data_IF_909859803972
#
_entry.id   IF_909859803972
#
_cell.length_a   1.000
_cell.length_b   1.000
_cell.length_c   1.000
_cell.angle_alpha   90.00
_cell.angle_beta   90.00
_cell.angle_gamma   90.00
#
_symmetry.space_group_name_H-M   'P 1'
#
loop_
_entity.id
_entity.type
_entity.pdbx_description
1 polymer ?
#
# COMPACT_ATOMS: atom_id res chain seq x y z
N UNK A 1 -2.30 1.78 -26.35
CA UNK A 1 -2.97 2.15 -24.94
C UNK A 1 -1.77 3.24 -24.68
N UNK A 2 -2.27 4.54 -24.35
CA UNK A 2 -1.27 5.49 -23.66
C UNK A 2 -1.83 5.67 -21.96
N UNK A 3 -0.39 6.05 -21.52
CA UNK A 3 -0.28 6.47 -20.12
C UNK A 3 -1.83 6.67 -19.16
N UNK A 4 -1.96 7.69 -19.92
CA UNK A 4 -3.45 8.79 -19.50
C UNK A 4 -4.67 7.66 -19.95
N UNK A 5 -4.90 6.92 -20.44
CA UNK A 5 -5.78 5.80 -20.30
C UNK A 5 -5.85 4.15 -19.86
N UNK A 6 -4.88 4.13 -18.58
CA UNK A 6 -4.72 3.42 -17.92
C UNK A 6 -5.82 3.20 -16.90
N UNK A 7 -6.75 2.75 -16.14
CA UNK A 7 -7.28 2.71 -15.22
C UNK A 7 -6.36 3.19 -14.15
N UNK A 8 -7.33 4.10 -13.25
CA UNK A 8 -6.06 4.58 -11.56
C UNK A 8 -7.60 4.93 -11.13
N UNK A 9 -7.26 4.35 -10.03
CA UNK A 9 -7.85 4.35 -8.39
C UNK A 9 -7.06 4.89 -7.13
N UNK A 10 -7.40 6.11 -6.79
CA UNK A 10 -6.40 6.53 -5.25
C UNK A 10 -6.79 5.00 -4.75
N UNK A 11 -5.29 5.16 -4.14
CA UNK A 11 -5.44 4.46 -2.57
C UNK A 11 -5.21 5.31 -1.51
N UNK A 12 -5.94 4.90 -1.22
CA UNK A 12 -6.16 6.31 0.51
C UNK A 12 -5.67 5.60 1.72
N UNK A 13 -4.91 6.67 2.56
CA UNK A 13 -4.07 6.31 3.75
C UNK A 13 -5.48 5.48 4.75
N UNK A 14 -6.81 5.80 4.33
CA UNK A 14 -7.54 5.30 5.36
C UNK A 14 -8.27 4.01 4.37
N UNK A 15 -7.71 3.47 3.30
CA UNK A 15 -8.09 1.84 3.29
C UNK A 15 -6.57 1.43 3.47
N UNK A 16 -5.33 2.22 3.20
CA UNK A 16 -4.25 1.26 3.72
C UNK A 16 -4.63 0.83 4.97
N UNK A 17 -4.84 1.96 5.98
CA UNK A 17 -4.95 1.63 7.55
C UNK A 17 -6.02 0.76 8.43
N UNK A 18 -6.57 0.73 7.21
CA UNK A 18 -7.70 -0.87 7.40
C UNK A 18 -7.62 -1.71 7.04
N UNK A 19 -7.07 -2.04 5.76
CA UNK A 19 -6.39 -3.59 6.01
C UNK A 19 -4.95 -3.92 6.44
N UNK A 20 -4.17 -2.86 6.92
CA UNK A 20 -2.44 -3.07 7.78
C UNK A 20 -3.28 -3.17 9.53
N UNK A 21 -3.68 -2.00 9.46
CA UNK A 21 -4.51 -2.77 11.09
C UNK A 21 -5.03 -3.98 11.30
N UNK A 22 -5.89 -4.42 10.36
CA UNK A 22 -6.38 -6.40 10.13
C UNK A 22 -5.22 -7.16 10.33
N UNK A 23 -4.64 -6.89 8.79
CA UNK A 23 -3.21 -7.54 8.61
C UNK A 23 -2.25 -8.04 9.59
N UNK A 24 -2.21 -6.79 10.51
CA UNK A 24 -0.80 -6.82 11.91
C UNK A 24 -1.85 -7.68 12.99
N UNK A 25 -2.43 -7.49 12.99
CA UNK A 25 -3.57 -8.15 14.34
C UNK A 25 -3.44 -9.60 13.86
N UNK A 26 -4.35 -9.85 13.03
CA UNK A 26 -4.30 -11.28 12.37
C UNK A 26 -2.57 -11.53 12.25
N UNK A 27 -1.35 -11.17 12.12
CA UNK A 27 -0.16 -11.65 12.24
C UNK A 27 0.10 -12.28 13.83
N UNK A 28 0.47 -11.01 14.44
CA UNK A 28 0.38 -11.02 15.93
C UNK A 28 -0.74 -12.15 16.53
N UNK A 29 -1.73 -12.52 16.16
CA UNK A 29 -2.82 -13.44 16.47
C UNK A 29 -3.02 -14.42 16.41
N UNK A 30 -1.94 -15.42 14.75
CA UNK A 30 -1.81 -16.59 14.38
C UNK A 30 -1.73 -17.08 15.32
N UNK A 31 -2.51 -18.60 14.73
CA UNK A 31 -2.06 -19.66 15.66
C UNK A 31 -1.61 -20.96 14.65
N UNK A 32 -1.42 -20.61 13.47
CA UNK A 32 -0.55 -21.40 12.69
C UNK A 32 -0.12 -20.31 11.42
N UNK A 33 0.17 -21.59 10.88
CA UNK A 33 1.08 -20.44 9.46
C UNK A 33 0.18 -20.41 8.33
N UNK A 34 -0.97 -21.15 8.25
CA UNK A 34 -1.52 -21.10 7.26
C UNK A 34 -2.35 -19.76 7.74
N UNK A 35 -2.39 -19.41 8.67
CA UNK A 35 -3.02 -17.45 9.05
C UNK A 35 -2.16 -16.68 8.89
N UNK A 36 -0.97 -17.07 9.00
CA UNK A 36 -0.13 -16.07 8.46
C UNK A 36 0.06 -15.59 6.96
N UNK A 37 0.28 -16.94 6.33
CA UNK A 37 0.25 -16.90 4.92
C UNK A 37 -0.96 -16.09 4.37
N UNK A 38 -2.04 -16.74 5.04
CA UNK A 38 -3.64 -15.79 4.55
C UNK A 38 -3.47 -14.04 5.08
N UNK A 39 -3.12 -13.82 5.94
CA UNK A 39 -2.93 -12.14 6.38
C UNK A 39 -1.81 -11.95 5.32
N UNK A 40 -0.98 -12.25 4.69
CA UNK A 40 0.19 -12.17 3.87
C UNK A 40 -0.30 -11.90 2.41
N UNK A 41 -1.09 -12.85 2.29
CA UNK A 41 -2.01 -12.50 0.46
C UNK A 41 -2.80 -11.22 0.58
N UNK A 42 -3.39 -10.47 1.70
CA UNK A 42 -4.31 -9.58 1.82
C UNK A 42 -3.33 -8.39 1.61
N UNK A 43 -1.96 -8.38 2.39
CA UNK A 43 -0.49 -7.52 2.32
C UNK A 43 -0.58 -7.21 1.29
N UNK A 44 0.08 -8.84 0.40
CA UNK A 44 0.46 -8.14 -0.78
C UNK A 44 -0.29 -7.32 -2.09
N UNK A 45 -1.36 -7.59 -1.52
CA UNK A 45 -2.48 -7.31 -2.60
C UNK A 45 -2.66 -6.04 -2.62
N UNK A 46 -2.77 -5.40 -0.99
CA UNK A 46 -2.46 -4.23 -0.60
C UNK A 46 -1.54 -3.42 -1.47
N UNK A 47 -0.29 -3.98 -0.78
CA UNK A 47 0.83 -3.11 -1.61
C UNK A 47 1.04 -3.40 -3.27
N UNK A 48 0.89 -4.19 -3.80
CA UNK A 48 0.57 -4.49 -5.33
C UNK A 48 -0.28 -3.15 -5.69
N UNK A 49 -1.41 -3.35 -4.97
CA UNK A 49 -2.45 -1.89 -5.47
C UNK A 49 -1.72 -0.24 -5.38
N UNK A 50 -0.97 -0.85 -3.95
CA UNK A 50 -0.62 1.61 -3.85
C UNK A 50 0.31 1.47 -4.72
N UNK A 51 1.09 0.59 -5.05
CA UNK A 51 2.76 0.68 -5.89
C UNK A 51 2.51 0.86 -7.36
N UNK A 52 1.31 0.40 -7.49
CA UNK A 52 0.33 0.46 -8.70
C UNK A 52 0.32 2.10 -9.02
N UNK A 53 -0.91 2.07 -8.36
CA UNK A 53 -1.57 3.68 -8.23
C UNK A 53 -0.23 4.60 -7.98
N UNK A 54 0.40 4.72 -6.75
CA UNK A 54 1.58 5.75 -6.39
C UNK A 54 2.80 5.65 -7.89
N UNK A 55 2.79 4.80 -8.69
CA UNK A 55 3.88 4.75 -9.49
C UNK A 55 3.09 5.52 -11.10
N UNK A 56 1.93 4.73 -11.24
CA UNK A 56 0.89 5.96 -12.38
C UNK A 56 0.76 7.16 -12.07
N UNK A 57 0.75 7.70 -11.18
CA UNK A 57 0.75 8.89 -10.50
C UNK A 57 1.85 9.71 -11.22
N UNK A 58 3.16 9.13 -10.34
CA UNK A 58 4.11 9.72 -10.90
C UNK A 58 4.57 9.78 -12.68
N UNK A 59 4.28 8.28 -12.60
CA UNK A 59 4.39 8.51 -14.65
C UNK A 59 3.19 9.57 -15.21
N UNK A 60 2.22 9.64 -14.66
CA UNK A 60 1.33 10.63 -15.35
C UNK A 60 2.19 12.43 -14.91
N UNK A 61 2.45 12.57 -13.71
CA UNK A 61 2.80 13.95 -13.63
C UNK A 61 4.23 14.08 -14.49
N UNK A 62 4.82 13.12 -14.73
CA UNK A 62 6.12 12.91 -15.55
C UNK A 62 6.10 13.73 -16.62
N UNK A 63 5.01 13.23 -17.28
CA UNK A 63 4.18 13.77 -18.92
C UNK A 63 3.91 15.02 -18.69
N UNK A 64 3.19 15.55 -17.56
CA UNK A 64 2.51 16.69 -17.51
C UNK A 64 2.45 17.07 -16.17
N UNK A 65 3.47 17.97 -16.06
CA UNK A 65 3.59 18.63 -14.84
C UNK A 65 2.56 19.83 -14.59
N UNK A 66 2.08 20.26 -14.96
CA UNK A 66 1.27 21.17 -15.20
C UNK A 66 -0.33 21.18 -14.97
N UNK A 67 -0.84 19.70 -15.02
CA UNK A 67 -2.57 19.03 -14.93
C UNK A 67 -2.18 18.75 -13.42
N UNK A 68 -3.72 19.54 -13.27
CA UNK A 68 -4.12 19.98 -11.60
C UNK A 68 -4.55 18.89 -10.99
N UNK A 69 -4.99 17.73 -11.54
CA UNK A 69 -5.35 16.17 -10.84
C UNK A 69 -3.95 15.44 -10.76
N UNK A 70 -3.00 15.21 -12.06
CA UNK A 70 -1.93 14.59 -11.95
C UNK A 70 -1.32 15.46 -10.68
N UNK A 71 -0.89 16.66 -10.60
CA UNK A 71 -0.44 17.28 -9.09
C UNK A 71 -0.72 16.78 -8.37
N UNK A 72 -2.04 16.95 -7.91
CA UNK A 72 -2.42 16.64 -6.99
C UNK A 72 -2.98 15.32 -6.07
N UNK A 73 -2.42 14.24 -7.22
CA UNK A 73 -2.24 12.96 -6.66
C UNK A 73 -0.73 12.53 -6.50
N UNK A 74 0.01 13.16 -7.45
CA UNK A 74 1.67 13.31 -6.84
C UNK A 74 1.62 13.14 -5.70
N UNK A 75 1.15 14.71 -5.40
CA UNK A 75 1.46 15.06 -3.97
C UNK A 75 0.66 14.18 -2.54
N UNK A 76 -0.14 13.86 -3.08
CA UNK A 76 -1.05 13.04 -2.42
C UNK A 76 -0.20 11.56 -1.52
N UNK A 77 0.26 11.10 -2.91
CA UNK A 77 1.22 10.02 -2.32
C UNK A 77 2.59 10.53 -1.70
N UNK A 78 3.22 11.76 -1.50
CA UNK A 78 4.08 12.18 -1.36
C UNK A 78 3.81 12.59 0.42
N UNK A 79 2.96 13.05 0.61
CA UNK A 79 2.05 13.51 1.62
C UNK A 79 1.92 11.78 2.94
N UNK A 80 1.72 11.18 2.12
CA UNK A 80 1.32 9.83 2.90
C UNK A 80 2.00 8.74 2.92
N UNK A 81 3.78 8.66 1.57
CA UNK A 81 4.49 7.76 1.90
C UNK A 81 4.88 7.39 3.23
N UNK A 82 5.57 8.63 4.10
CA UNK A 82 6.44 8.22 5.11
C UNK A 82 5.40 6.57 6.28
N UNK A 83 4.12 7.51 6.06
CA UNK A 83 2.87 7.08 7.07
C UNK A 83 2.82 5.25 6.33
N UNK A 84 2.42 5.48 5.01
CA UNK A 84 2.46 4.08 4.20
C UNK A 84 3.83 3.02 4.89
N UNK A 85 4.87 3.53 4.71
CA UNK A 85 6.15 3.27 4.59
C UNK A 85 6.33 2.48 6.04
N UNK A 86 5.85 2.87 7.21
CA UNK A 86 5.76 2.47 8.74
C UNK A 86 4.72 1.37 8.81
N UNK A 87 3.81 1.49 8.06
CA UNK A 87 2.97 0.13 8.27
C UNK A 87 3.76 -1.12 7.57
N UNK A 88 4.76 -0.90 6.99
CA UNK A 88 5.67 -2.01 6.28
C UNK A 88 6.63 -2.20 7.41
N UNK A 89 6.91 -1.57 7.67
CA UNK A 89 8.43 -1.99 9.05
C UNK A 89 7.25 -2.48 9.80
N UNK A 90 6.14 -1.92 10.45
CA UNK A 90 5.01 -2.56 11.73
C UNK A 90 4.96 -4.09 11.59
N UNK A 91 4.77 -4.25 9.88
CA UNK A 91 4.41 -5.75 9.51
C UNK A 91 5.53 -6.59 9.92
N UNK A 92 6.56 -6.03 9.53
CA UNK A 92 8.15 -6.81 9.39
C UNK A 92 8.29 -7.02 10.69
N UNK A 93 8.45 -6.35 11.53
CA UNK A 93 8.15 -6.58 13.34
C UNK A 93 6.96 -7.54 13.60
N UNK A 94 6.02 -7.43 13.29
CA UNK A 94 5.09 -8.44 13.75
C UNK A 94 5.12 -9.81 13.46
N UNK A 95 5.99 -9.92 11.96
CA UNK A 95 6.13 -11.22 11.47
C UNK A 95 7.73 -11.88 12.63
N UNK A 96 8.41 -11.03 12.51
CA UNK A 96 9.47 -10.93 13.67
C UNK A 96 9.26 -11.59 15.00
N UNK A 97 7.90 -10.70 15.60
CA UNK A 97 7.63 -11.13 16.50
C UNK A 97 6.43 -12.47 16.91
N UNK A 98 6.59 -13.57 15.59
CA UNK A 98 5.46 -14.35 15.43
C UNK A 98 6.46 -15.67 15.75
N UNK A 99 5.40 -16.49 17.14
CA UNK A 99 5.88 -17.88 17.24
C UNK A 99 6.54 -19.03 15.96
N UNK A 100 5.97 -18.16 14.54
CA UNK A 100 6.16 -19.07 13.59
C UNK A 100 7.24 -18.59 12.79
N UNK A 101 8.17 -17.49 13.24
CA UNK A 101 9.08 -17.15 12.21
C UNK A 101 9.85 -18.13 11.79
#
# INVERSE_FOLDING_TARGET
>A
MKVSELPYKRVTIEEIKAVMDDVLARTRNAKSVDEILAAREDYLKLLCDYRTAESLSYMRYSINTVDEFYVAEKDYYDEIGPEAENYTVQYASALLDSPFR
#
